data_IF_438796321158
#
_entry.id   IF_438796321158
#
_cell.length_a   1.000
_cell.length_b   1.000
_cell.length_c   1.000
_cell.angle_alpha   90.00
_cell.angle_beta   90.00
_cell.angle_gamma   90.00
#
_symmetry.space_group_name_H-M   'P 1'
#
loop_
_entity.id
_entity.type
_entity.pdbx_description
1 polymer ?
#
# COMPACT_ATOMS: atom_id res chain seq x y z
N UNK A 1 13.34 -28.38 4.80
CA UNK A 1 12.51 -27.46 3.69
C UNK A 1 13.46 -28.28 2.71
N UNK A 2 14.71 -28.14 2.24
CA UNK A 2 15.21 -28.68 0.86
C UNK A 2 14.93 -30.24 0.51
N UNK A 3 14.65 -30.96 0.86
CA UNK A 3 14.31 -32.46 0.99
C UNK A 3 12.54 -32.51 0.55
N UNK A 4 12.13 -31.94 1.56
CA UNK A 4 10.57 -31.50 1.10
C UNK A 4 9.94 -30.69 -0.16
N UNK A 5 10.97 -29.92 -0.61
CA UNK A 5 10.71 -29.75 -2.23
C UNK A 5 11.77 -29.74 -3.08
N UNK A 6 12.42 -30.61 -3.19
CA UNK A 6 13.67 -31.24 -3.86
C UNK A 6 13.01 -31.53 -5.37
N UNK A 7 14.07 -31.14 -6.05
CA UNK A 7 13.25 -30.86 -7.61
C UNK A 7 12.08 -29.60 -8.07
N UNK A 8 11.86 -28.77 -7.05
CA UNK A 8 10.60 -28.02 -7.23
C UNK A 8 9.53 -28.69 -6.74
N UNK A 9 9.09 -29.99 -6.24
CA UNK A 9 8.13 -30.76 -6.17
C UNK A 9 6.93 -30.06 -5.06
N UNK A 10 6.01 -29.65 -5.31
CA UNK A 10 5.41 -29.23 -3.79
C UNK A 10 5.62 -27.34 -4.11
N UNK A 11 6.51 -26.77 -4.58
CA UNK A 11 6.73 -25.31 -4.35
C UNK A 11 6.15 -24.80 -5.40
N UNK A 12 4.69 -24.97 -5.49
CA UNK A 12 3.63 -24.38 -6.31
C UNK A 12 2.67 -22.97 -5.47
N UNK A 13 1.82 -22.45 -6.62
CA UNK A 13 0.93 -21.18 -5.76
C UNK A 13 -0.02 -22.40 -4.87
N UNK A 14 -0.51 -23.76 -4.88
CA UNK A 14 -0.76 -24.22 -4.29
C UNK A 14 -0.58 -24.30 -1.92
N UNK A 15 0.41 -23.86 -2.02
CA UNK A 15 1.06 -23.37 -1.16
C UNK A 15 0.39 -22.42 -0.31
N UNK A 16 0.07 -21.24 -1.03
CA UNK A 16 -0.86 -20.45 -0.40
C UNK A 16 -2.29 -20.43 -0.33
N UNK A 17 -2.12 -20.50 1.05
CA UNK A 17 -4.01 -20.04 1.91
C UNK A 17 -4.35 -19.54 1.23
N UNK A 18 -5.74 -19.55 0.75
CA UNK A 18 -6.84 -19.17 -0.02
C UNK A 18 -7.78 -18.61 1.17
N UNK A 19 -8.12 -18.87 1.98
CA UNK A 19 -8.42 -18.45 3.63
C UNK A 19 -9.91 -19.32 3.17
N UNK A 20 -9.61 -21.07 2.60
CA UNK A 20 -10.83 -21.97 2.54
C UNK A 20 -11.96 -21.33 1.79
N UNK A 21 -12.06 -20.39 0.99
CA UNK A 21 -12.71 -19.53 0.39
C UNK A 21 -13.54 -18.71 1.21
N UNK A 22 -13.44 -18.60 2.30
CA UNK A 22 -14.15 -17.35 3.07
C UNK A 22 -13.31 -16.52 3.71
N UNK A 23 -12.71 -16.52 4.37
CA UNK A 23 -11.34 -16.10 5.15
C UNK A 23 -10.83 -14.81 4.31
N UNK A 24 -11.60 -13.66 4.75
CA UNK A 24 -10.79 -12.27 4.13
C UNK A 24 -9.51 -11.79 4.37
N UNK A 25 -9.11 -13.04 5.50
CA UNK A 25 -7.34 -12.43 6.38
C UNK A 25 -6.33 -13.39 5.33
N UNK A 26 -6.63 -14.06 4.56
CA UNK A 26 -5.72 -14.41 3.46
C UNK A 26 -4.75 -14.03 3.02
N UNK A 27 -5.19 -12.66 2.67
CA UNK A 27 -4.10 -11.35 1.88
C UNK A 27 -4.38 -10.53 2.44
N UNK A 28 -3.69 -9.90 2.68
CA UNK A 28 -3.36 -8.10 3.36
C UNK A 28 -2.35 -7.18 2.28
N UNK A 29 -2.80 -5.86 2.33
CA UNK A 29 -2.32 -4.83 1.79
C UNK A 29 -1.75 -4.36 2.90
N UNK A 30 -0.32 -3.32 2.93
CA UNK A 30 0.21 -2.86 3.66
C UNK A 30 0.79 -1.43 3.21
N UNK A 31 -0.24 -0.62 3.49
CA UNK A 31 0.34 1.14 2.72
C UNK A 31 1.11 1.36 3.95
N UNK A 32 2.60 1.96 3.01
CA UNK A 32 3.34 1.95 4.30
C UNK A 32 3.49 4.31 4.24
N UNK A 33 3.14 4.63 5.12
CA UNK A 33 3.42 6.29 5.46
C UNK A 33 4.93 6.14 6.30
N UNK A 34 5.02 7.66 6.17
CA UNK A 34 6.31 8.03 6.53
C UNK A 34 6.60 7.76 8.27
N UNK A 35 5.67 7.72 8.92
CA UNK A 35 5.81 7.57 10.22
C UNK A 35 4.39 6.56 10.68
N UNK A 36 3.59 6.39 10.11
CA UNK A 36 2.16 5.15 10.03
C UNK A 36 2.47 4.29 8.85
N UNK A 37 1.52 3.29 9.45
CA UNK A 37 0.93 2.15 8.36
C UNK A 37 -0.69 2.22 7.91
N UNK A 38 -1.16 1.92 7.53
CA UNK A 38 -2.33 1.04 7.27
C UNK A 38 -2.50 -0.55 6.45
N UNK A 39 -3.01 -1.31 7.33
CA UNK A 39 -3.48 -2.37 6.72
C UNK A 39 -5.09 -2.79 6.76
N UNK A 40 -4.64 -3.62 4.90
CA UNK A 40 -6.46 -3.47 4.48
C UNK A 40 -6.17 -5.28 4.02
N UNK A 41 -7.36 -5.64 4.19
CA UNK A 41 -7.55 -7.16 3.63
C UNK A 41 -8.27 -6.63 2.26
N UNK A 42 -7.74 -8.24 1.74
CA UNK A 42 -7.05 -7.95 0.32
C UNK A 42 -6.00 -7.79 -1.09
N UNK A 43 -6.09 -7.94 -2.03
CA UNK A 43 -4.67 -7.37 -2.74
C UNK A 43 -5.11 -5.63 -3.21
N UNK A 44 -4.94 -4.52 -2.68
CA UNK A 44 -5.45 -3.63 -2.80
C UNK A 44 -4.35 -2.87 -3.62
N UNK A 45 -4.92 -2.12 -4.85
CA UNK A 45 -4.05 -0.98 -5.63
C UNK A 45 -3.34 -2.21 -6.45
N UNK A 46 -2.25 -1.27 -7.52
CA UNK A 46 -1.23 -1.77 -8.07
C UNK A 46 -0.42 -2.70 -7.70
N UNK A 47 0.19 -3.13 -8.30
CA UNK A 47 1.25 -4.30 -8.24
C UNK A 47 2.42 -4.06 -7.58
N UNK A 48 3.11 -4.33 -5.99
CA UNK A 48 3.54 -4.07 -5.16
C UNK A 48 5.50 -4.40 -5.67
N UNK A 49 5.79 -3.24 -5.33
CA UNK A 49 7.77 -3.53 -6.07
C UNK A 49 7.70 -4.88 -4.83
N UNK A 50 6.92 -5.28 -3.20
CA UNK A 50 7.25 -6.37 -2.25
C UNK A 50 6.43 -7.16 -2.32
N UNK A 51 6.78 -8.39 -2.27
CA UNK A 51 5.19 -9.46 -1.53
C UNK A 51 6.33 -10.28 -0.54
N UNK A 52 4.96 -10.51 0.53
CA UNK A 52 5.36 -11.65 1.36
C UNK A 52 4.42 -13.42 1.46
N UNK A 53 5.49 -14.03 1.74
CA UNK A 53 4.55 -15.01 2.42
C UNK A 53 4.57 -15.32 4.05
N UNK A 54 3.95 -15.30 4.63
CA UNK A 54 3.88 -15.84 5.69
C UNK A 54 3.50 -16.77 6.17
N UNK A 55 4.47 -18.26 5.95
CA UNK A 55 4.31 -19.15 6.93
C UNK A 55 3.95 -19.33 8.27
N UNK A 56 3.47 -20.35 9.23
CA UNK A 56 3.24 -20.70 10.30
C UNK A 56 3.99 -20.23 11.58
N UNK A 57 5.20 -20.40 10.96
CA UNK A 57 6.02 -19.83 12.14
C UNK A 57 6.66 -18.68 12.15
N UNK A 58 6.88 -18.04 10.78
CA UNK A 58 6.84 -16.43 10.91
C UNK A 58 5.71 -16.01 11.32
N UNK A 59 4.29 -16.45 11.14
CA UNK A 59 2.96 -15.27 11.47
C UNK A 59 3.22 -15.11 13.10
N UNK A 60 3.92 -16.69 14.26
CA UNK A 60 4.01 -17.01 15.42
C UNK A 60 4.94 -15.62 16.10
N UNK A 61 5.84 -15.86 15.25
CA UNK A 61 7.30 -14.86 15.43
C UNK A 61 6.72 -13.52 15.57
N UNK A 62 5.90 -13.10 14.43
CA UNK A 62 5.26 -12.04 14.42
C UNK A 62 4.37 -11.14 15.50
N UNK A 63 3.29 -12.33 15.67
CA UNK A 63 2.73 -12.20 16.82
C UNK A 63 2.99 -11.70 18.10
N UNK A 64 4.12 -12.78 18.55
CA UNK A 64 4.99 -12.79 20.01
C UNK A 64 5.69 -11.57 19.91
N UNK A 65 6.41 -10.86 18.96
CA UNK A 65 7.40 -9.79 19.21
C UNK A 65 6.25 -8.67 18.89
N UNK A 66 4.92 -8.38 18.42
CA UNK A 66 4.27 -7.15 18.03
C UNK A 66 2.95 -7.05 19.07
N UNK A 67 3.04 -8.35 19.89
CA UNK A 67 1.50 -8.26 20.44
C UNK A 67 2.02 -9.01 21.71
N UNK A 68 2.34 -10.36 22.06
CA UNK A 68 2.84 -10.14 23.05
C UNK A 68 3.42 -9.66 23.85
N UNK A 69 4.58 -9.64 23.10
CA UNK A 69 5.85 -9.37 24.01
C UNK A 69 6.02 -7.75 23.62
N UNK A 70 5.28 -6.82 22.79
CA UNK A 70 5.26 -5.44 22.42
C UNK A 70 4.65 -4.90 23.66
N UNK A 71 5.76 -4.06 24.08
CA UNK A 71 5.60 -2.50 25.34
C UNK A 71 5.22 -1.73 25.00
N UNK A 72 4.06 -1.09 24.79
CA UNK A 72 3.79 0.60 24.23
C UNK A 72 4.59 1.61 25.01
N UNK A 73 5.15 1.35 26.52
CA UNK A 73 5.32 1.75 27.12
C UNK A 73 6.80 2.09 27.50
N UNK A 74 7.54 0.51 26.40
CA UNK A 74 8.52 0.08 26.89
C UNK A 74 10.13 1.37 26.38
N UNK A 75 11.11 1.37 27.27
CA UNK A 75 11.59 2.28 26.38
C UNK A 75 12.54 1.94 25.05
N UNK A 76 13.00 3.45 24.47
CA UNK A 76 13.36 3.40 23.30
C UNK A 76 14.37 2.27 22.60
N UNK A 77 14.73 1.72 23.58
CA UNK A 77 15.89 0.41 23.02
C UNK A 77 15.15 -0.51 22.69
N UNK A 78 14.18 -1.17 23.62
CA UNK A 78 12.81 -2.24 23.61
C UNK A 78 12.32 -1.89 21.98
N UNK A 79 11.79 -0.79 21.57
CA UNK A 79 11.36 -0.38 20.37
C UNK A 79 12.28 -0.18 19.12
N UNK A 80 13.33 -0.04 19.50
CA UNK A 80 14.48 -0.74 18.52
C UNK A 80 15.22 -1.53 18.04
N UNK A 81 15.42 -2.45 19.21
CA UNK A 81 15.22 -3.91 19.15
C UNK A 81 13.85 -4.34 18.27
N UNK A 82 12.74 -4.03 19.02
CA UNK A 82 11.62 -4.40 17.88
C UNK A 82 11.77 -4.35 16.27
N UNK A 83 12.38 -2.98 16.32
CA UNK A 83 12.45 -2.55 14.85
C UNK A 83 13.01 -3.38 13.84
N UNK A 84 14.25 -3.42 14.47
CA UNK A 84 15.30 -4.25 13.73
C UNK A 84 14.95 -5.99 14.18
N UNK A 85 14.49 -6.52 14.60
CA UNK A 85 13.97 -7.65 14.71
C UNK A 85 12.63 -8.31 13.38
N UNK A 86 12.27 -6.72 13.61
CA UNK A 86 10.81 -6.95 12.19
C UNK A 86 11.66 -6.73 10.49
N UNK A 87 12.65 -5.98 10.58
CA UNK A 87 13.86 -6.35 9.57
C UNK A 87 13.78 -7.58 8.90
N UNK A 88 14.46 -8.13 10.27
CA UNK A 88 14.53 -9.76 9.49
C UNK A 88 13.23 -10.45 9.26
N UNK A 89 12.31 -10.31 10.01
CA UNK A 89 10.86 -11.44 9.80
C UNK A 89 10.49 -10.98 8.33
N UNK A 90 10.31 -9.45 8.37
CA UNK A 90 9.99 -9.16 7.09
C UNK A 90 10.93 -9.31 5.91
N UNK A 91 12.20 -9.40 5.92
CA UNK A 91 13.41 -10.20 4.69
C UNK A 91 13.03 -11.50 4.75
N UNK A 92 12.59 -12.27 5.65
CA UNK A 92 12.31 -13.60 5.85
C UNK A 92 11.20 -13.93 4.98
N UNK A 93 9.29 -13.04 4.93
CA UNK A 93 8.70 -13.35 4.21
C UNK A 93 8.80 -12.80 3.20
N UNK A 94 9.78 -12.23 2.76
CA UNK A 94 10.33 -11.87 1.28
C UNK A 94 10.75 -13.17 0.59
N UNK A 95 11.61 -13.38 1.26
CA UNK A 95 12.57 -14.27 0.74
C UNK A 95 10.90 -15.69 0.27
N UNK A 96 10.54 -16.32 1.67
CA UNK A 96 9.52 -17.21 1.13
C UNK A 96 8.55 -17.06 0.09
N UNK A 97 8.03 -15.74 -0.52
CA UNK A 97 7.60 -15.09 -1.98
C UNK A 97 8.77 -15.27 -2.92
N UNK A 98 9.73 -14.67 -2.80
CA UNK A 98 11.14 -15.13 -3.79
C UNK A 98 11.36 -16.69 -4.03
N UNK A 99 10.56 -17.29 -2.97
CA UNK A 99 11.38 -19.01 -3.23
C UNK A 99 10.52 -19.44 -4.59
N UNK A 100 9.15 -18.95 -4.69
CA UNK A 100 8.01 -19.31 -5.75
C UNK A 100 8.45 -18.72 -7.39
N UNK A 101 9.40 -17.81 -7.23
CA UNK A 101 10.10 -17.05 -8.15
C UNK A 101 11.32 -18.50 -8.95
N UNK A 102 11.60 -18.07 -10.26
CA UNK A 102 12.54 -19.19 -10.70
C UNK A 102 14.46 -18.51 -10.20
N UNK A 103 15.24 -19.38 -9.82
CA UNK A 103 15.98 -19.02 -8.94
C UNK A 103 17.33 -17.91 -9.48
N UNK A 104 17.02 -17.77 -10.99
CA UNK A 104 17.75 -16.88 -11.83
C UNK A 104 17.05 -15.10 -10.97
N UNK A 105 15.67 -15.09 -11.55
CA UNK A 105 15.06 -14.14 -11.23
C UNK A 105 14.41 -13.51 -9.64
N UNK A 106 14.73 -14.92 -8.87
CA UNK A 106 14.76 -14.21 -7.19
C UNK A 106 16.25 -13.72 -6.91
N UNK A 107 17.40 -14.13 -7.66
CA UNK A 107 18.39 -13.11 -7.48
C UNK A 107 18.41 -12.03 -7.89
N UNK A 108 17.77 -11.13 -9.09
CA UNK A 108 17.29 -10.52 -9.61
C UNK A 108 16.22 -9.56 -8.78
N UNK A 109 15.33 -9.96 -8.09
CA UNK A 109 14.46 -9.27 -7.76
C UNK A 109 14.88 -8.83 -6.05
N UNK A 110 15.66 -9.68 -5.32
CA UNK A 110 16.26 -9.41 -4.02
C UNK A 110 17.34 -8.62 -4.65
N UNK A 111 18.37 -8.31 -5.58
CA UNK A 111 19.28 -6.96 -5.43
C UNK A 111 18.25 -5.82 -6.04
N UNK A 112 17.30 -5.76 -6.73
CA UNK A 112 16.81 -4.99 -6.90
C UNK A 112 15.53 -3.85 -5.49
N UNK A 113 15.11 -5.19 -4.72
CA UNK A 113 14.51 -4.28 -3.24
C UNK A 113 15.83 -4.00 -2.46
N UNK A 114 17.12 -3.98 -2.44
CA UNK A 114 17.82 -4.21 -1.29
C UNK A 114 19.11 -3.05 -2.37
N UNK A 115 18.53 -2.57 -3.64
CA UNK A 115 20.10 -1.41 -4.11
C UNK A 115 20.94 -0.40 -2.81
N UNK A 116 22.27 -0.86 -3.10
CA UNK A 116 22.70 -0.22 -1.92
C UNK A 116 22.91 -0.50 -0.65
N UNK A 117 22.35 -1.58 -0.17
CA UNK A 117 22.20 -2.15 1.09
C UNK A 117 23.51 -2.08 1.79
N UNK A 118 24.07 -1.73 2.85
CA UNK A 118 25.32 -2.14 3.64
C UNK A 118 25.51 -3.42 3.85
N UNK A 119 27.14 -3.56 3.95
CA UNK A 119 27.86 -4.89 3.58
C UNK A 119 26.84 -5.74 4.62
N UNK A 120 27.17 -5.92 6.00
CA UNK A 120 26.55 -6.61 6.63
C UNK A 120 25.29 -7.28 6.38
N UNK A 121 24.35 -6.41 6.10
CA UNK A 121 23.09 -6.94 5.39
C UNK A 121 22.73 -7.87 3.99
N UNK A 122 23.77 -6.84 3.24
CA UNK A 122 24.24 -7.91 1.98
C UNK A 122 24.51 -9.22 2.28
N UNK A 123 26.05 -9.43 2.93
CA UNK A 123 26.16 -10.63 3.64
C UNK A 123 25.19 -11.67 4.63
N UNK A 124 24.31 -10.87 5.18
CA UNK A 124 23.38 -11.67 5.95
C UNK A 124 22.36 -12.25 4.74
N UNK A 125 21.92 -11.67 3.97
CA UNK A 125 20.74 -12.12 2.80
C UNK A 125 21.73 -12.89 1.84
N UNK A 126 23.29 -13.19 1.81
CA UNK A 126 23.55 -13.89 0.90
C UNK A 126 23.81 -15.29 1.77
N UNK A 127 24.21 -15.27 2.73
CA UNK A 127 24.54 -16.48 3.53
C UNK A 127 23.16 -16.95 4.70
N UNK A 128 22.59 -16.38 5.01
CA UNK A 128 22.11 -16.93 6.01
C UNK A 128 20.28 -17.15 5.68
N UNK A 129 20.02 -16.06 4.46
CA UNK A 129 18.23 -16.36 3.89
C UNK A 129 18.36 -17.27 2.88
N UNK A 130 19.63 -17.38 2.03
CA UNK A 130 19.47 -17.71 0.77
C UNK A 130 19.84 -19.12 0.68
N UNK A 131 20.08 -19.52 1.68
CA UNK A 131 20.23 -21.44 1.72
C UNK A 131 19.80 -22.15 0.64
N UNK A 132 18.07 -21.93 0.70
CA UNK A 132 17.05 -22.59 -0.28
C UNK A 132 17.67 -22.59 -1.88
N UNK A 133 18.35 -23.57 -2.34
CA UNK A 133 18.53 -23.54 -3.64
C UNK A 133 17.71 -24.61 -4.48
N UNK A 134 16.36 -24.97 -4.20
CA UNK A 134 15.23 -25.52 -4.78
C UNK A 134 14.47 -24.83 -6.26
N UNK A 135 14.56 -25.78 -7.39
CA UNK A 135 13.67 -24.70 -8.31
C UNK A 135 12.30 -24.41 -7.93
N UNK A 136 11.74 -23.06 -8.67
CA UNK A 136 10.22 -23.33 -8.46
C UNK A 136 9.43 -24.49 -9.28
N UNK A 137 8.54 -24.96 -8.45
CA UNK A 137 7.35 -25.88 -9.18
C UNK A 137 6.47 -25.45 -10.17
N UNK A 138 6.45 -23.91 -10.15
CA UNK A 138 5.73 -22.95 -10.74
C UNK A 138 5.92 -22.62 -11.71
N UNK A 139 5.35 -23.19 -12.88
CA UNK A 139 5.17 -23.26 -14.46
C UNK A 139 4.99 -21.96 -14.69
N UNK A 140 5.98 -21.20 -15.33
CA UNK A 140 5.79 -19.55 -15.89
C UNK A 140 5.72 -19.71 -17.47
N UNK A 141 5.36 -18.64 -18.25
CA UNK A 141 5.02 -18.46 -19.58
C UNK A 141 4.74 -16.90 -19.94
N UNK A 142 5.60 -16.05 -19.12
CA UNK A 142 5.54 -14.83 -19.99
C UNK A 142 7.06 -14.48 -19.29
N UNK A 143 7.63 -13.26 -19.74
CA UNK A 143 9.09 -12.93 -19.47
C UNK A 143 8.75 -12.38 -18.79
N UNK A 144 7.96 -12.11 -17.87
CA UNK A 144 8.33 -11.49 -16.59
C UNK A 144 7.13 -12.30 -15.11
N UNK A 145 7.74 -13.29 -14.61
CA UNK A 145 7.79 -14.50 -13.72
C UNK A 145 6.82 -13.81 -12.55
N UNK A 146 7.54 -12.45 -12.18
CA UNK A 146 6.74 -12.24 -10.69
C UNK A 146 5.94 -11.81 -11.01
N UNK A 147 5.74 -10.38 -12.15
CA UNK A 147 4.32 -10.39 -12.58
C UNK A 147 2.78 -11.08 -12.64
N UNK A 148 3.61 -12.17 -13.53
CA UNK A 148 2.93 -13.45 -13.66
C UNK A 148 2.21 -13.90 -11.96
N UNK A 149 3.36 -14.24 -11.36
CA UNK A 149 2.89 -15.03 -10.11
C UNK A 149 2.17 -13.94 -9.51
N UNK A 150 2.15 -12.78 -9.46
CA UNK A 150 0.81 -11.85 -8.56
C UNK A 150 -0.33 -12.14 -9.15
N UNK A 151 -0.49 -11.92 -10.67
CA UNK A 151 -1.24 -11.84 -11.06
C UNK A 151 -2.16 -13.07 -10.89
N UNK A 152 -1.41 -14.13 -10.64
CA UNK A 152 -2.36 -15.90 -10.74
C UNK A 152 -2.57 -15.96 -9.14
N UNK A 153 -1.60 -15.10 -8.08
CA UNK A 153 -2.23 -15.16 -6.74
C UNK A 153 -3.39 -14.29 -6.47
N UNK A 154 -3.71 -12.99 -7.20
CA UNK A 154 -5.04 -12.22 -7.10
C UNK A 154 -5.96 -12.81 -7.53
N UNK A 155 -6.04 -13.97 -8.93
CA UNK A 155 -6.88 -14.81 -9.60
C UNK A 155 -7.25 -16.07 -8.31
N UNK A 156 -5.96 -16.28 -7.69
CA UNK A 156 -6.84 -17.58 -6.67
C UNK A 156 -7.43 -17.06 -5.59
N UNK A 157 -6.99 -15.60 -5.47
CA UNK A 157 -7.01 -15.28 -3.59
C UNK A 157 -8.43 -14.29 -3.68
N UNK A 158 -9.44 -14.07 -5.60
CA UNK A 158 -10.29 -13.27 -5.73
C UNK A 158 -11.32 -13.65 -5.08
N UNK A 159 -12.04 -15.10 -4.55
CA UNK A 159 -13.35 -14.98 -3.70
C UNK A 159 -13.38 -14.80 -2.43
N UNK A 160 -12.28 -14.38 -2.18
CA UNK A 160 -11.95 -13.97 -0.19
C UNK A 160 -11.59 -12.73 -0.05
N UNK A 161 -11.07 -11.88 -1.38
CA UNK A 161 -10.75 -10.70 -1.66
C UNK A 161 -12.06 -9.54 -1.23
N UNK A 162 -12.30 -8.88 -0.74
CA UNK A 162 -12.84 -7.57 -0.50
C UNK A 162 -12.92 -6.41 -1.49
N UNK A 163 -14.20 -6.73 -2.03
CA UNK A 163 -14.50 -5.49 -3.18
C UNK A 163 -14.46 -4.11 -2.83
N UNK A 164 -14.58 -4.03 -1.23
CA UNK A 164 -14.82 -2.48 -0.63
C UNK A 164 -13.96 -1.01 -1.24
N UNK A 165 -12.58 -1.42 -1.63
CA UNK A 165 -11.56 -0.50 -1.83
C UNK A 165 -11.56 -0.04 -3.61
N UNK A 166 -12.54 -1.35 -3.98
CA UNK A 166 -12.61 -0.67 -5.55
C UNK A 166 -13.59 0.27 -5.81
N UNK A 167 -12.75 1.23 -6.65
CA UNK A 167 -13.30 2.76 -6.48
C UNK A 167 -14.24 2.90 -8.00
N UNK A 168 -14.23 1.91 -8.36
CA UNK A 168 -15.28 1.34 -9.65
C UNK A 168 -16.37 1.41 -9.41
N UNK A 169 -16.44 0.55 -8.26
CA UNK A 169 -17.91 0.38 -7.55
C UNK A 169 -18.77 1.36 -7.17
N UNK A 170 -18.01 2.52 -6.80
CA UNK A 170 -18.60 3.81 -6.37
C UNK A 170 -20.05 4.37 -6.92
N UNK A 171 -21.16 4.87 -7.19
CA UNK A 171 -22.24 4.74 -7.28
C UNK A 171 -22.13 5.82 -8.43
N UNK A 172 -21.03 6.59 -9.12
CA UNK A 172 -20.97 7.76 -10.42
C UNK A 172 -20.95 7.22 -11.28
N UNK A 173 -21.15 8.22 -12.20
CA UNK A 173 -21.22 8.29 -13.47
C UNK A 173 -19.99 7.45 -14.20
N UNK A 174 -19.88 6.98 -15.52
CA UNK A 174 -19.08 6.52 -16.11
C UNK A 174 -17.84 7.77 -16.34
N UNK A 175 -18.00 8.78 -16.90
CA UNK A 175 -17.25 9.26 -16.70
C UNK A 175 -16.56 10.05 -15.69
N UNK A 176 -16.91 9.82 -14.15
CA UNK A 176 -16.39 10.42 -13.01
C UNK A 176 -15.38 9.03 -12.91
N UNK A 177 -15.80 7.72 -12.96
CA UNK A 177 -15.13 6.10 -12.75
C UNK A 177 -13.84 6.76 -13.50
N UNK A 178 -14.01 7.25 -15.00
CA UNK A 178 -12.68 7.29 -15.83
C UNK A 178 -11.92 8.09 -15.05
N UNK A 179 -12.41 9.61 -14.95
CA UNK A 179 -11.37 10.88 -14.58
C UNK A 179 -10.21 10.33 -12.99
N UNK A 180 -11.35 9.34 -12.22
CA UNK A 180 -10.64 8.81 -10.88
C UNK A 180 -9.79 7.59 -11.51
N UNK A 181 -9.99 6.78 -12.73
CA UNK A 181 -9.10 6.28 -12.90
C UNK A 181 -7.65 6.58 -13.82
N UNK A 182 -8.14 7.80 -14.49
CA UNK A 182 -7.23 8.89 -14.71
C UNK A 182 -6.23 9.28 -13.60
N UNK A 183 -6.76 9.43 -12.49
CA UNK A 183 -6.16 9.62 -11.24
C UNK A 183 -5.14 8.72 -10.44
N UNK A 184 -5.48 7.54 -10.35
CA UNK A 184 -5.00 6.43 -9.85
C UNK A 184 -3.51 6.09 -10.89
N UNK A 185 -3.48 6.48 -11.90
CA UNK A 185 -2.02 6.97 -12.63
C UNK A 185 -1.13 7.11 -12.86
N UNK A 186 -1.25 8.43 -12.03
CA UNK A 186 -0.64 9.40 -11.73
C UNK A 186 0.97 8.92 -10.94
N UNK A 187 2.38 9.02 -11.81
CA UNK A 187 3.60 8.68 -11.52
C UNK A 187 4.58 9.54 -11.36
N UNK A 188 5.81 9.29 -10.97
CA UNK A 188 6.81 10.10 -11.07
C UNK A 188 6.54 11.51 -10.47
N UNK A 189 6.97 12.47 -10.81
CA UNK A 189 6.84 14.22 -9.63
C UNK A 189 5.49 14.22 -9.94
N UNK A 190 4.40 14.14 -10.71
CA UNK A 190 3.22 14.20 -10.04
C UNK A 190 2.82 13.50 -9.17
N UNK A 191 3.36 12.18 -8.67
CA UNK A 191 2.78 11.77 -7.80
C UNK A 191 3.95 12.26 -6.12
N UNK A 192 4.60 13.05 -6.59
CA UNK A 192 5.58 13.16 -5.35
C UNK A 192 5.05 14.08 -4.35
N UNK A 193 4.76 15.18 -5.73
CA UNK A 193 4.41 16.30 -5.18
C UNK A 193 2.57 16.06 -4.44
N UNK A 194 2.29 15.42 -3.99
CA UNK A 194 1.04 14.54 -3.61
C UNK A 194 1.09 14.74 -1.78
N UNK A 195 0.33 14.67 -0.76
CA UNK A 195 0.87 14.01 0.34
C UNK A 195 0.61 12.50 0.07
N UNK A 196 1.23 12.48 1.16
CA UNK A 196 1.17 10.71 1.67
C UNK A 196 -0.53 10.14 1.12
N UNK A 197 -1.38 10.88 2.38
CA UNK A 197 -2.76 10.12 1.81
C UNK A 197 -3.50 12.19 1.35
N UNK A 198 -4.38 11.68 0.70
CA UNK A 198 -5.63 12.89 -0.09
C UNK A 198 -6.90 12.09 0.27
N UNK A 199 -7.66 12.78 1.20
CA UNK A 199 -8.98 12.27 1.51
C UNK A 199 -9.59 13.32 -0.04
N UNK A 200 -10.44 12.64 -0.22
CA UNK A 200 -11.15 12.90 -1.79
C UNK A 200 -12.62 12.84 -1.37
N UNK A 201 -13.51 13.87 -1.04
CA UNK A 201 -15.34 14.03 -1.00
C UNK A 201 -15.27 14.03 -1.99
N UNK A 202 -16.33 13.11 -3.30
CA UNK A 202 -16.84 13.70 -4.52
C UNK A 202 -18.69 13.63 -3.77
N UNK A 203 -19.20 14.63 -4.40
CA UNK A 203 -20.48 15.22 -4.56
C UNK A 203 -20.98 14.64 -5.41
N UNK A 204 -21.99 13.53 -5.36
CA UNK A 204 -22.81 12.89 -6.79
C UNK A 204 -23.82 14.30 -7.43
N UNK A 205 -23.94 13.95 -8.67
CA UNK A 205 -24.54 15.10 -9.23
C UNK A 205 -26.12 14.61 -9.24
N UNK A 206 -26.43 13.05 -9.08
CA UNK A 206 -27.71 12.67 -8.47
C UNK A 206 -27.51 13.08 -6.52
N UNK A 207 -28.38 14.30 -6.12
CA UNK A 207 -28.57 14.61 -5.26
C UNK A 207 -29.31 13.62 -3.67
N UNK A 208 -29.71 12.70 -4.46
CA UNK A 208 -30.41 11.43 -3.71
C UNK A 208 -29.33 10.65 -2.89
N UNK A 209 -28.08 10.39 -3.68
CA UNK A 209 -26.76 9.83 -3.46
C UNK A 209 -26.27 10.52 -2.26
N UNK A 210 -25.87 9.83 -1.44
CA UNK A 210 -24.17 10.51 -0.49
C UNK A 210 -23.49 10.89 -0.69
N UNK A 211 -22.55 12.08 -0.22
CA UNK A 211 -21.15 12.44 -1.05
C UNK A 211 -20.22 10.61 -0.81
N UNK A 212 -19.49 10.50 -1.45
CA UNK A 212 -18.62 9.28 -2.08
C UNK A 212 -17.10 9.65 -1.46
N UNK A 213 -16.54 8.71 -0.44
CA UNK A 213 -15.10 9.25 0.14
C UNK A 213 -14.44 8.19 -0.78
N UNK A 214 -13.27 8.44 -0.99
CA UNK A 214 -11.91 8.14 -1.56
C UNK A 214 -10.49 8.57 -0.45
N UNK A 215 -9.60 7.82 -1.07
CA UNK A 215 -8.40 8.15 -0.54
C UNK A 215 -7.64 8.24 -1.64
N UNK A 216 -6.43 8.81 -1.78
CA UNK A 216 -5.57 8.97 -2.73
C UNK A 216 -4.05 8.84 -2.08
N UNK A 217 -3.80 7.16 -1.92
CA UNK A 217 -2.25 7.07 -1.63
C UNK A 217 -0.81 7.56 -2.24
N UNK A 218 -0.14 7.98 -1.79
CA UNK A 218 1.13 7.82 -2.45
C UNK A 218 2.03 7.19 -2.33
N UNK A 219 2.18 6.07 -2.98
CA UNK A 219 3.38 5.43 -2.96
C UNK A 219 4.62 5.88 -2.86
N UNK A 220 5.26 5.96 -1.61
CA UNK A 220 6.68 6.43 -1.83
C UNK A 220 7.74 5.17 -1.94
N UNK A 221 8.52 5.13 -3.55
CA UNK A 221 9.42 4.54 -4.17
C UNK A 221 10.71 4.71 -3.53
N UNK A 222 11.62 3.66 -2.71
CA UNK A 222 12.88 3.64 -2.34
C UNK A 222 13.59 2.36 -2.49
N UNK A 223 14.83 2.73 -2.80
CA UNK A 223 16.12 2.06 -3.30
C UNK A 223 16.05 0.59 -2.19
N UNK A 224 15.90 0.93 -1.17
CA UNK A 224 15.77 0.11 -0.03
C UNK A 224 15.24 0.60 1.32
N UNK A 225 14.32 0.17 2.11
CA UNK A 225 13.76 0.50 3.42
C UNK A 225 14.41 -0.14 4.61
N UNK A 226 15.48 -0.27 4.53
CA UNK A 226 16.36 -0.91 6.08
C UNK A 226 17.70 0.10 6.48
N UNK A 227 17.08 1.55 6.00
CA UNK A 227 17.62 2.60 6.53
C UNK A 227 16.87 2.48 7.67
N UNK A 228 17.35 3.00 9.71
CA UNK A 228 16.58 3.29 10.34
C UNK A 228 16.32 4.90 10.15
N UNK A 229 17.08 5.72 9.75
CA UNK A 229 17.47 7.38 10.24
C UNK A 229 17.56 7.94 9.33
N UNK A 230 17.96 7.34 7.53
CA UNK A 230 17.71 8.16 6.63
C UNK A 230 16.83 7.46 5.72
N UNK A 231 15.79 7.84 5.64
CA UNK A 231 14.69 7.68 4.59
C UNK A 231 14.84 8.47 3.44
N UNK A 232 15.18 9.69 3.52
CA UNK A 232 15.04 11.10 2.06
C UNK A 232 16.09 10.39 1.76
N UNK A 233 17.67 9.96 1.76
CA UNK A 233 18.66 9.46 0.80
C UNK A 233 18.42 8.24 -0.15
N UNK A 234 17.20 7.42 0.77
CA UNK A 234 16.65 6.18 -0.53
C UNK A 234 15.38 6.52 -1.52
N UNK A 235 15.26 7.77 -1.09
CA UNK A 235 14.17 8.12 -2.11
C UNK A 235 14.24 7.81 -3.70
N UNK A 236 12.97 7.31 -4.50
CA UNK A 236 13.39 7.36 -6.06
C UNK A 236 12.51 7.90 -6.23
N UNK A 237 11.84 9.21 -6.15
CA UNK A 237 11.04 10.32 -6.39
C UNK A 237 10.54 9.94 -8.27
N UNK A 238 11.25 9.99 -9.11
CA UNK A 238 10.64 9.10 -10.24
C UNK A 238 9.75 7.85 -10.29
N UNK A 239 9.96 7.43 -9.89
CA UNK A 239 9.06 5.90 -9.56
C UNK A 239 8.17 6.02 -8.09
N UNK A 240 8.09 7.46 -7.20
CA UNK A 240 6.69 7.44 -7.27
C UNK A 240 5.53 7.35 -7.54
N UNK A 241 4.38 6.61 -7.21
CA UNK A 241 3.19 6.35 -7.58
C UNK A 241 2.19 6.73 -6.89
N UNK A 242 0.58 6.36 -7.28
CA UNK A 242 -0.21 6.38 -6.79
C UNK A 242 -0.96 5.04 -6.42
N UNK A 243 -1.91 5.04 -5.25
CA UNK A 243 -3.08 4.37 -4.97
C UNK A 243 -4.63 4.94 -4.62
N UNK A 244 -5.67 4.53 -5.85
CA UNK A 244 -6.98 5.35 -5.51
C UNK A 244 -7.64 4.35 -4.97
N UNK A 245 -8.27 4.12 -3.81
CA UNK A 245 -9.47 3.65 -3.24
C UNK A 245 -10.33 4.25 -2.74
N UNK A 246 -11.70 3.55 -2.77
CA UNK A 246 -13.01 4.27 -2.00
C UNK A 246 -13.06 3.63 -0.59
N UNK A 247 -13.02 4.70 -0.02
CA UNK A 247 -13.28 4.93 1.40
C UNK A 247 -11.91 5.21 1.76
N UNK A 248 -11.89 5.93 3.40
CA UNK A 248 -11.14 6.16 3.69
C UNK A 248 -9.72 5.18 4.36
N UNK A 249 -8.33 5.66 4.29
CA UNK A 249 -7.86 5.06 4.09
C UNK A 249 -6.72 5.53 5.31
N UNK A 250 -6.19 4.69 6.05
CA UNK A 250 -5.63 5.63 7.57
C UNK A 250 -5.71 6.82 8.40
N UNK A 251 -5.24 7.37 9.62
CA UNK A 251 -5.94 8.34 10.41
C UNK A 251 -5.72 9.81 10.16
N UNK A 252 -4.35 9.77 9.44
CA UNK A 252 -3.52 10.99 9.37
C UNK A 252 -3.79 11.83 8.05
N UNK A 253 -4.78 12.41 7.15
CA UNK A 253 -4.70 12.67 6.00
C UNK A 253 -3.86 14.24 6.18
N UNK A 254 -3.21 14.29 4.90
CA UNK A 254 -2.12 15.25 4.49
C UNK A 254 -3.17 16.06 3.94
N UNK A 255 -4.04 16.31 3.20
CA UNK A 255 -4.64 17.10 2.36
C UNK A 255 -6.16 16.45 2.08
N UNK A 256 -7.37 17.48 2.15
CA UNK A 256 -9.04 17.36 1.63
C UNK A 256 -9.19 17.90 0.08
N UNK A 257 -9.69 17.21 -0.23
CA UNK A 257 -10.61 17.67 -1.55
C UNK A 257 -12.12 17.68 -1.87
N UNK A 258 -13.07 18.67 -1.85
CA UNK A 258 -13.97 18.49 -1.74
C UNK A 258 -14.37 18.55 -3.22
N UNK A 259 -15.01 17.72 -4.24
CA UNK A 259 -15.16 17.98 -5.15
C UNK A 259 -16.48 17.55 -5.93
N UNK A 260 -17.38 18.37 -6.73
CA UNK A 260 -18.61 17.84 -7.79
C UNK A 260 -18.11 16.82 -8.64
N UNK A 261 -19.26 15.61 -8.66
CA UNK A 261 -18.94 14.68 -9.53
C UNK A 261 -18.54 15.40 -11.31
N UNK A 262 -19.04 16.09 -11.44
CA UNK A 262 -19.40 16.78 -12.54
C UNK A 262 -18.10 17.69 -13.05
N UNK A 263 -17.15 17.98 -11.87
CA UNK A 263 -15.80 18.44 -11.89
C UNK A 263 -14.58 18.02 -11.88
N UNK A 264 -14.72 16.68 -11.60
CA UNK A 264 -13.64 14.93 -11.90
C UNK A 264 -13.08 15.37 -12.70
N UNK A 265 -13.79 15.40 -13.89
CA UNK A 265 -12.28 15.64 -15.34
C UNK A 265 -11.76 16.82 -15.25
N UNK A 266 -11.92 17.73 -14.61
CA UNK A 266 -11.04 18.94 -14.88
C UNK A 266 -10.31 18.43 -13.55
N UNK A 267 -10.45 18.10 -12.68
CA UNK A 267 -9.91 17.50 -11.09
C UNK A 267 -8.53 16.69 -12.02
N UNK A 268 -8.88 15.39 -12.69
CA UNK A 268 -7.91 15.10 -13.23
C UNK A 268 -7.41 15.07 -14.22
N UNK A 269 -7.41 16.51 -15.30
CA UNK A 269 -6.30 17.08 -15.94
C UNK A 269 -6.17 17.85 -14.97
N UNK A 270 -6.26 18.93 -14.20
CA UNK A 270 -5.02 19.54 -13.13
C UNK A 270 -4.31 18.89 -12.37
N UNK A 271 -4.62 17.27 -11.80
CA UNK A 271 -3.99 16.77 -11.07
C UNK A 271 -2.55 16.12 -12.43
N UNK A 272 -2.62 15.90 -13.56
CA UNK A 272 -1.93 14.94 -14.63
C UNK A 272 -0.74 16.40 -14.82
N UNK A 273 -1.44 17.42 -14.70
CA UNK A 273 -0.32 19.01 -15.23
C UNK A 273 0.36 19.14 -13.56
N UNK A 274 0.23 18.51 -12.85
CA UNK A 274 1.15 18.62 -11.52
C UNK A 274 2.40 18.78 -12.07
N UNK A 275 3.49 19.84 -11.98
CA UNK A 275 4.73 19.54 -12.48
C UNK A 275 5.56 20.35 -11.67
N UNK A 276 4.81 21.20 -10.33
CA UNK A 276 5.41 22.18 -9.37
C UNK A 276 4.62 22.17 -8.21
N UNK A 277 5.12 22.66 -6.64
CA UNK A 277 4.70 22.92 -6.07
C UNK A 277 3.04 24.19 -6.14
N UNK A 278 3.66 25.16 -7.22
CA UNK A 278 2.77 26.04 -7.70
C UNK A 278 1.34 25.51 -8.18
N UNK A 279 1.81 24.38 -8.93
CA UNK A 279 0.90 23.65 -9.68
C UNK A 279 -0.52 22.84 -8.68
N UNK A 280 0.45 22.33 -8.21
CA UNK A 280 -0.53 22.10 -6.46
C UNK A 280 -1.08 22.92 -5.90
N UNK A 281 -0.57 23.91 -5.29
CA UNK A 281 -1.33 25.02 -4.70
C UNK A 281 -2.40 25.56 -5.84
N UNK A 282 -2.53 25.68 -7.15
CA UNK A 282 -3.46 26.14 -7.98
C UNK A 282 -4.62 24.84 -7.61
N UNK A 283 -4.05 23.93 -7.67
CA UNK A 283 -5.36 22.72 -7.54
C UNK A 283 -6.13 22.85 -6.46
N UNK A 284 -4.91 23.01 -5.28
CA UNK A 284 -5.89 23.05 -3.87
C UNK A 284 -6.33 24.81 -4.22
N UNK A 285 -6.46 25.17 -4.75
CA UNK A 285 -7.24 26.38 -4.39
C UNK A 285 -8.57 26.66 -4.88
N UNK A 286 -8.63 25.42 -5.43
CA UNK A 286 -9.82 24.98 -6.17
C UNK A 286 -10.38 23.81 -6.07
N UNK A 287 -9.90 22.66 -5.18
CA UNK A 287 -10.73 21.39 -4.63
C UNK A 287 -10.10 21.48 -3.35
N UNK A 288 -9.33 22.43 -2.93
CA UNK A 288 -8.75 22.01 -1.66
C UNK A 288 -9.61 22.10 -0.48
N UNK A 289 -9.84 21.66 0.58
CA UNK A 289 -10.49 22.20 2.08
C UNK A 289 -9.11 21.88 2.98
N UNK A 290 -9.14 24.09 2.93
CA UNK A 290 -7.74 23.86 4.38
C UNK A 290 -8.26 24.49 5.13
N UNK A 291 -7.30 24.10 6.70
CA UNK A 291 -8.14 24.16 8.01
C UNK A 291 -8.13 25.86 8.23
N UNK A 292 -7.83 26.83 7.45
CA UNK A 292 -8.21 28.14 7.05
C UNK A 292 -9.57 28.53 6.91
N UNK A 293 -10.49 27.72 6.03
CA UNK A 293 -11.51 27.49 5.23
C UNK A 293 -12.69 28.14 6.55
N UNK A 294 -13.69 28.88 6.48
CA UNK A 294 -14.45 29.56 7.11
C UNK A 294 -15.58 27.58 7.92
N UNK A 295 -15.97 26.87 6.58
CA UNK A 295 -16.66 25.49 6.32
C UNK A 295 -15.69 24.53 6.91
N UNK A 296 -14.22 24.70 7.36
CA UNK A 296 -13.46 23.13 7.31
C UNK A 296 -14.38 22.01 8.54
N UNK A 297 -14.60 22.85 9.57
CA UNK A 297 -15.22 21.88 10.67
C UNK A 297 -16.67 21.27 10.24
N UNK A 298 -17.44 21.77 9.40
CA UNK A 298 -18.89 21.26 8.74
C UNK A 298 -18.26 20.21 7.82
N UNK A 299 -17.03 20.76 6.66
CA UNK A 299 -16.74 19.24 5.95
C UNK A 299 -16.21 18.19 6.83
N UNK A 300 -15.48 18.52 8.01
CA UNK A 300 -14.47 17.47 8.45
C UNK A 300 -15.89 16.48 9.24
N UNK A 301 -17.07 17.03 9.96
CA UNK A 301 -18.36 16.22 10.32
C UNK A 301 -19.09 15.76 9.33
N UNK A 302 -19.09 16.41 8.84
CA UNK A 302 -19.86 15.64 7.33
C UNK A 302 -18.67 14.34 6.95
N UNK A 303 -17.65 14.45 6.48
CA UNK A 303 -16.48 13.52 6.22
C UNK A 303 -16.58 12.79 7.41
N UNK A 304 -16.59 12.86 8.57
CA UNK A 304 -16.44 11.47 9.32
C UNK A 304 -17.82 10.60 9.53
N UNK A 305 -19.24 11.68 9.54
CA UNK A 305 -20.25 11.09 9.77
C UNK A 305 -20.10 9.76 8.37
N UNK A 306 -19.89 10.34 7.28
CA UNK A 306 -20.10 9.65 5.86
C UNK A 306 -19.14 8.37 6.64
N UNK A 307 -17.90 8.42 6.85
CA UNK A 307 -17.02 7.36 7.45
C UNK A 307 -17.23 6.24 8.34
N UNK A 308 -18.31 7.25 9.43
CA UNK A 308 -18.93 6.05 10.44
C UNK A 308 -19.76 5.40 10.07
N UNK A 309 -20.86 5.77 8.77
CA UNK A 309 -21.90 5.15 8.39
C UNK A 309 -21.03 3.65 7.91
N UNK A 310 -20.29 4.33 6.81
CA UNK A 310 -20.11 3.21 5.67
C UNK A 310 -19.03 2.20 6.47
N UNK A 311 -18.44 2.25 7.25
CA UNK A 311 -17.30 1.83 8.39
C UNK A 311 -17.28 1.72 9.96
N UNK A 312 -18.76 1.06 10.31
CA UNK A 312 -19.14 1.49 11.37
C UNK A 312 -17.90 1.04 12.88
N UNK A 313 -17.58 -0.13 12.22
CA UNK A 313 -16.21 -1.14 13.17
C UNK A 313 -15.07 -0.56 13.24
N UNK A 314 -14.58 0.31 11.49
CA UNK A 314 -13.17 0.76 11.76
C UNK A 314 -12.87 2.39 11.51
N UNK A 315 -13.93 2.91 11.33
CA UNK A 315 -14.37 4.14 12.13
C UNK A 315 -13.75 4.80 13.32
N UNK A 316 -12.40 5.66 13.18
CA UNK A 316 -12.23 6.68 14.58
C UNK A 316 -12.24 7.92 13.99
N UNK A 317 -11.12 8.52 15.04
CA UNK A 317 -11.27 10.13 14.58
C UNK A 317 -10.11 10.03 13.79
N UNK A 318 -9.67 11.08 12.90
CA UNK A 318 -9.11 11.46 12.06
C UNK A 318 -7.95 12.35 12.52
N UNK A 319 -6.69 12.41 12.80
CA UNK A 319 -5.81 13.29 13.29
C UNK A 319 -5.35 14.38 12.10
N UNK A 320 -5.66 15.56 12.24
CA UNK A 320 -5.65 16.56 11.24
C UNK A 320 -4.15 17.53 11.77
N UNK A 321 -3.23 16.75 12.62
CA UNK A 321 -1.94 17.57 12.85
C UNK A 321 -1.27 17.16 11.43
N UNK A 322 -1.33 16.71 10.77
CA UNK A 322 -0.58 16.41 9.30
C UNK A 322 -1.23 17.45 8.65
N UNK A 323 -2.08 18.40 8.39
CA UNK A 323 -3.00 18.96 6.97
C UNK A 323 -2.11 19.90 6.76
N UNK A 324 -1.51 19.54 5.15
CA UNK A 324 -0.37 20.68 4.97
C UNK A 324 -1.47 22.19 4.82
N UNK A 325 -0.86 23.51 4.92
CA UNK A 325 -1.55 24.15 4.23
C UNK A 325 -0.87 25.05 2.85
N UNK A 326 -0.12 24.35 2.19
CA UNK A 326 0.90 24.46 0.90
C UNK A 326 0.20 25.60 0.21
#
# INVERSE_FOLDING_TARGET
MNDTFKHGEHLTTDLIWDGNGVNPHASLTVFRHFDSATVTKGLVGTQPKTAWVIDYSLLERIHYLLVAGFDVYGNFGHQLITRMYMDFLRMEGESNFLSLLPADVRRQELADWYQGANQHLSDFLQGDINAFDQPTGVKYTTADPKRELLDRLKTKLAPVTPHRYDFREAPLSAQAITALSEIDRLHGQRATLLPELTFIMVEPTNKTLEPQLFTLARNSAHKNISSLFDEESNRVFANDDVTLVRGLLGSYPGAFWRVKESELPLLAIQAKHLESEKDYRALLDKFGVRRTEPNFWAFSDELNAINQHDQPIEAGLLDYNRIENR
#
